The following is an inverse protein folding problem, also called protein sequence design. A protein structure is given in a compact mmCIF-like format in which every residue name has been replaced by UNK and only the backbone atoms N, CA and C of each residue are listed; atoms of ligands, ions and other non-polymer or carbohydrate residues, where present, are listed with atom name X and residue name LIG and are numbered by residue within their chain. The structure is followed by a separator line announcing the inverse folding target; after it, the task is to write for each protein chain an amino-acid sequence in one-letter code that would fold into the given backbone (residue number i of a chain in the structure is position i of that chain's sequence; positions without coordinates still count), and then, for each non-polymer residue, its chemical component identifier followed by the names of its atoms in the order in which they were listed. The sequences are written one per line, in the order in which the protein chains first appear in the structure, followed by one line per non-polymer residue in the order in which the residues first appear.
data_IF_675689894297
#
_entry.id   IF_675689894297
#
_cell.length_a   1.000
_cell.length_b   1.000
_cell.length_c   1.000
_cell.angle_alpha   90.00
_cell.angle_beta   90.00
_cell.angle_gamma   90.00
#
_symmetry.space_group_name_H-M   'P 1'
#
loop_
_entity.id
_entity.type
_entity.pdbx_description
1 polymer ?
#
# COMPACT_ATOMS: atom_id res chain seq x y z
N UNK A 1 -21.49 31.34 26.39
CA UNK A 1 -21.49 30.13 26.25
C UNK A 1 -21.85 29.46 24.71
N UNK A 2 -20.79 29.06 24.15
CA UNK A 2 -20.82 28.26 22.59
C UNK A 2 -19.01 27.44 22.91
N UNK A 3 -19.31 26.57 22.69
CA UNK A 3 -17.52 25.45 22.92
C UNK A 3 -17.14 25.43 21.54
N UNK A 4 -16.10 25.84 21.11
CA UNK A 4 -14.72 25.19 19.85
C UNK A 4 -14.55 23.98 20.34
N UNK A 5 -15.07 22.88 19.29
CA UNK A 5 -15.14 21.89 19.40
C UNK A 5 -14.15 21.66 18.62
N UNK A 6 -13.04 20.38 18.86
CA UNK A 6 -11.72 19.26 17.95
C UNK A 6 -10.61 20.29 17.66
N UNK A 7 -9.97 20.35 18.70
CA UNK A 7 -8.92 19.16 18.40
C UNK A 7 -8.14 19.13 17.40
N UNK A 8 -7.51 19.56 16.64
CA UNK A 8 -6.52 18.84 15.58
C UNK A 8 -6.16 18.05 16.45
N UNK A 9 -6.36 16.66 15.91
CA UNK A 9 -5.73 15.07 15.84
C UNK A 9 -4.55 15.35 14.66
N UNK A 10 -3.77 15.86 15.27
CA UNK A 10 -2.11 16.25 14.28
C UNK A 10 -1.75 14.47 14.81
N UNK A 11 -2.31 13.85 13.69
CA UNK A 11 -1.80 12.18 14.42
C UNK A 11 -0.17 12.59 13.20
N UNK A 12 1.07 12.87 14.30
CA UNK A 12 2.25 12.82 13.85
C UNK A 12 2.96 11.91 12.77
N UNK A 13 2.42 12.32 11.69
CA UNK A 13 3.08 11.58 10.49
C UNK A 13 4.46 11.31 10.70
N UNK A 14 4.73 10.31 11.12
CA UNK A 14 6.18 10.10 10.91
C UNK A 14 6.22 8.93 10.00
N UNK A 15 6.72 9.76 9.08
CA UNK A 15 7.55 9.17 7.62
C UNK A 15 8.86 8.45 8.19
N UNK A 16 8.40 7.36 8.55
CA UNK A 16 9.72 6.00 8.34
C UNK A 16 10.20 6.32 7.25
N UNK A 17 11.15 7.01 6.70
CA UNK A 17 11.80 7.14 5.54
C UNK A 17 12.03 5.62 4.89
N UNK A 18 12.45 4.86 5.31
CA UNK A 18 11.91 3.43 5.07
C UNK A 18 11.69 2.61 4.09
N UNK A 19 9.87 3.70 4.29
CA UNK A 19 8.78 3.02 3.64
C UNK A 19 8.51 3.30 2.00
N UNK A 20 9.46 4.89 1.77
CA UNK A 20 9.99 5.28 0.84
C UNK A 20 10.12 4.61 -0.38
N UNK A 21 11.47 3.62 -0.24
CA UNK A 21 11.93 2.46 -0.98
C UNK A 21 11.10 1.33 -1.45
N UNK A 22 10.89 0.97 -0.55
CA UNK A 22 9.85 -0.38 -0.96
C UNK A 22 8.65 -0.53 -1.70
N UNK A 23 8.06 0.94 -1.69
CA UNK A 23 6.89 1.41 -2.36
C UNK A 23 8.08 1.65 -4.06
N UNK A 24 8.64 2.57 -3.98
CA UNK A 24 9.55 2.70 -5.26
C UNK A 24 9.21 1.46 -6.17
N UNK A 25 9.45 0.07 -5.89
CA UNK A 25 9.13 -0.44 -6.97
C UNK A 25 8.15 -1.27 -7.66
N UNK A 26 7.25 -0.62 -6.80
CA UNK A 26 5.70 -1.16 -6.99
C UNK A 26 5.43 0.60 -8.09
N UNK A 27 5.84 1.66 -7.50
CA UNK A 27 5.40 3.32 -8.23
C UNK A 27 6.47 3.14 -9.89
N UNK A 28 7.62 2.40 -9.92
CA UNK A 28 7.97 2.31 -11.06
C UNK A 28 7.20 1.67 -12.36
N UNK A 29 6.30 0.47 -12.02
CA UNK A 29 5.62 -0.06 -12.71
C UNK A 29 3.83 0.70 -13.02
N UNK A 30 3.62 1.06 -11.66
CA UNK A 30 2.11 1.65 -11.76
C UNK A 30 2.08 3.59 -11.46
N UNK A 31 3.30 3.76 -11.94
CA UNK A 31 3.39 5.09 -12.15
C UNK A 31 3.28 6.11 -10.38
N UNK A 32 2.24 6.25 -10.05
CA UNK A 32 2.00 6.51 -8.61
C UNK A 32 1.48 5.40 -7.56
N UNK A 33 1.29 6.22 -6.35
CA UNK A 33 0.76 5.15 -4.92
C UNK A 33 -0.17 5.33 -5.06
N UNK A 34 -1.38 6.59 -5.95
CA UNK A 34 -2.87 6.10 -5.88
C UNK A 34 -3.25 4.89 -6.77
N UNK A 35 -2.12 4.80 -8.00
CA UNK A 35 -2.47 3.88 -8.87
C UNK A 35 -2.51 2.33 -8.60
N UNK A 36 -1.37 2.43 -7.73
CA UNK A 36 -1.11 1.15 -6.64
C UNK A 36 -2.41 0.58 -5.31
N UNK A 37 -2.51 1.51 -4.40
CA UNK A 37 -3.49 1.50 -4.32
C UNK A 37 -4.93 1.66 -4.40
N UNK A 38 -5.13 1.87 -5.75
CA UNK A 38 -6.24 1.44 -6.40
C UNK A 38 -6.49 0.05 -6.90
N UNK A 39 -5.45 -0.17 -7.71
CA UNK A 39 -5.35 -1.90 -7.74
C UNK A 39 -5.24 -3.10 -6.54
N UNK A 40 -4.31 -2.45 -5.58
CA UNK A 40 -4.43 -3.03 -4.40
C UNK A 40 -5.93 -3.47 -4.13
N UNK A 41 -7.15 -2.16 -4.16
CA UNK A 41 -8.41 -2.19 -3.80
C UNK A 41 -9.45 -3.35 -4.55
N UNK A 42 -8.98 -3.22 -5.68
CA UNK A 42 -9.33 -3.44 -6.96
C UNK A 42 -9.11 -5.36 -6.84
N UNK A 43 -8.28 -5.99 -5.95
CA UNK A 43 -7.72 -7.24 -6.14
C UNK A 43 -9.01 -7.85 -5.04
N UNK A 44 -9.26 -7.02 -4.51
CA UNK A 44 -9.98 -7.57 -3.19
C UNK A 44 -9.47 -7.94 -1.89
N UNK A 45 -8.52 -8.10 -1.93
CA UNK A 45 -7.45 -8.57 -0.93
C UNK A 45 -7.60 -7.79 0.68
N UNK A 46 -8.18 -8.31 2.09
CA UNK A 46 -8.39 -7.92 2.89
C UNK A 46 -7.42 -7.76 3.92
N UNK A 47 -6.03 -8.57 3.61
CA UNK A 47 -4.81 -8.64 4.88
C UNK A 47 -3.68 -8.37 3.87
N UNK A 48 -2.74 -8.05 3.94
CA UNK A 48 -1.07 -8.17 3.16
C UNK A 48 -0.75 -9.17 2.79
N UNK A 49 -0.81 -10.53 3.30
CA UNK A 49 -0.83 -12.02 3.17
C UNK A 49 -1.55 -12.62 2.08
N UNK A 50 -3.03 -11.68 2.09
CA UNK A 50 -3.68 -12.12 1.06
C UNK A 50 -3.51 -12.07 -0.24
N UNK A 51 -3.33 -10.39 -0.32
CA UNK A 51 -2.88 -9.41 -1.29
C UNK A 51 -1.52 -10.31 -2.34
N UNK A 52 -0.27 -10.92 -1.01
CA UNK A 52 0.57 -11.82 -1.75
C UNK A 52 0.31 -13.29 -2.60
N UNK A 53 -0.70 -13.51 -1.89
CA UNK A 53 -1.47 -14.45 -2.46
C UNK A 53 -2.00 -14.54 -3.51
N UNK A 54 -2.34 -13.68 -3.85
CA UNK A 54 -3.19 -12.97 -4.66
C UNK A 54 -2.26 -12.69 -6.06
N UNK A 55 -1.20 -12.18 -5.89
CA UNK A 55 -0.12 -11.45 -6.56
C UNK A 55 0.26 -13.09 -6.69
N UNK A 56 0.66 -13.55 -6.43
CA UNK A 56 1.46 -15.53 -6.24
C UNK A 56 0.81 -16.54 -7.21
N UNK A 57 -0.03 -16.57 -7.02
CA UNK A 57 -0.95 -17.72 -7.23
C UNK A 57 -2.50 -17.64 -8.28
N UNK A 58 -3.31 -16.33 -7.77
CA UNK A 58 -4.94 -15.86 -8.16
C UNK A 58 -4.85 -14.48 -9.07
N UNK A 59 -3.21 -13.74 -9.45
CA UNK A 59 -3.35 -13.14 -10.63
C UNK A 59 -3.00 -13.76 -11.98
N UNK A 60 -3.79 -12.68 -12.81
CA UNK A 60 -3.51 -13.32 -14.22
C UNK A 60 -1.59 -12.83 -14.56
N UNK A 61 -1.36 -12.23 -13.95
CA UNK A 61 0.14 -11.23 -13.79
C UNK A 61 0.89 -11.25 -12.88
N UNK A 62 0.54 -12.85 -12.55
CA UNK A 62 1.88 -13.14 -11.58
C UNK A 62 2.68 -13.19 -11.81
N UNK A 63 3.34 -13.65 -12.90
CA UNK A 63 4.76 -13.49 -13.64
C UNK A 63 5.24 -12.23 -13.71
N UNK A 64 4.75 -10.92 -14.01
CA UNK A 64 5.10 -9.59 -13.67
C UNK A 64 5.54 -9.10 -12.00
N UNK A 65 5.22 -9.67 -11.30
CA UNK A 65 4.96 -9.54 -10.32
C UNK A 65 6.30 -10.66 -9.34
N UNK A 66 6.68 -11.58 -9.67
CA UNK A 66 7.63 -12.71 -9.27
C UNK A 66 8.68 -12.27 -8.81
N UNK A 67 9.36 -11.41 -8.98
CA UNK A 67 11.00 -10.38 -8.73
C UNK A 67 10.34 -9.66 -7.89
N UNK A 68 9.46 -9.09 -7.59
CA UNK A 68 8.89 -7.93 -6.24
C UNK A 68 8.93 -8.88 -5.60
N UNK A 69 9.58 -8.66 -3.86
CA UNK A 69 9.89 -9.13 -2.67
C UNK A 69 8.11 -9.62 -1.97
N UNK A 70 7.95 -10.52 -1.07
CA UNK A 70 6.67 -10.48 -0.42
C UNK A 70 6.73 -9.14 0.15
N UNK A 71 7.74 -8.67 0.99
CA UNK A 71 8.24 -8.17 2.39
C UNK A 71 7.88 -6.49 1.57
N UNK A 72 8.06 -6.25 0.08
CA UNK A 72 7.76 -4.71 -0.61
C UNK A 72 6.21 -4.97 -0.97
N UNK A 73 5.94 -6.28 -1.47
CA UNK A 73 4.28 -6.31 -1.77
C UNK A 73 3.49 -5.78 -0.47
N UNK A 74 3.81 -6.35 0.67
CA UNK A 74 2.92 -6.16 2.26
C UNK A 74 3.30 -4.69 2.55
N UNK A 75 4.66 -4.32 2.63
CA UNK A 75 4.53 -2.79 2.45
C UNK A 75 3.85 -1.76 1.86
N UNK A 76 3.76 -2.15 0.82
CA UNK A 76 2.69 -1.42 -0.30
C UNK A 76 1.51 -1.29 -0.15
N UNK A 77 0.93 -2.61 0.27
CA UNK A 77 -0.19 -2.59 1.51
C UNK A 77 -0.59 -2.00 2.48
N UNK A 78 0.21 -1.88 3.33
CA UNK A 78 0.18 -0.78 4.62
C UNK A 78 0.45 0.73 4.76
N UNK A 79 1.12 0.77 3.20
CA UNK A 79 1.51 2.12 2.78
C UNK A 79 0.15 2.52 1.80
N UNK A 80 -0.82 1.95 0.86
CA UNK A 80 -1.79 1.97 0.42
C UNK A 80 -3.55 2.10 1.79
N UNK A 81 -3.55 1.56 2.75
CA UNK A 81 -4.12 2.15 3.89
C UNK A 81 -4.20 3.38 4.82
N UNK A 82 -2.88 3.61 4.60
CA UNK A 82 -2.89 5.13 5.03
C UNK A 82 -2.97 6.11 3.68
N UNK A 83 -4.09 6.01 3.00
CA UNK A 83 -4.53 6.96 1.97
C UNK A 83 -5.92 6.81 1.98
#
# INVERSE_FOLDING_TARGET
MKKLVALLIGGAFVVSASSVFAVESCVKCHKTMDKVAENIKKSGAKSADELVDFLRNKSAKKALHKSVKDEDIKKAFAEAGKK
#
